data_IF_822072608677
#
_entry.id   IF_822072608677
#
_cell.length_a   1.000
_cell.length_b   1.000
_cell.length_c   1.000
_cell.angle_alpha   90.00
_cell.angle_beta   90.00
_cell.angle_gamma   90.00
#
_symmetry.space_group_name_H-M   'P 1'
#
loop_
_entity.id
_entity.type
_entity.pdbx_description
1 polymer ?
#
# COMPACT_ATOMS: atom_id res chain seq x y z
N UNK A 1 -11.10 -29.92 0.05
CA UNK A 1 -9.89 -29.68 -0.23
C UNK A 1 -9.42 -29.45 -1.81
N UNK A 2 -9.59 -28.01 -2.20
CA UNK A 2 -9.16 -27.85 -3.91
C UNK A 2 -7.92 -27.08 -3.24
N UNK A 3 -7.02 -27.90 -3.79
CA UNK A 3 -5.56 -27.05 -3.83
C UNK A 3 -5.84 -26.23 -5.34
N UNK A 4 -5.51 -24.68 -4.42
CA UNK A 4 -6.08 -23.85 -5.53
C UNK A 4 -4.81 -23.44 -6.54
N UNK A 5 -4.45 -23.81 -7.82
CA UNK A 5 -3.68 -23.29 -8.45
C UNK A 5 -3.32 -21.60 -8.21
N UNK A 6 -2.09 -21.59 -7.77
CA UNK A 6 -2.02 -20.22 -8.45
C UNK A 6 -1.74 -20.03 -9.55
N UNK A 7 -2.54 -19.11 -9.92
CA UNK A 7 -2.37 -18.45 -11.11
C UNK A 7 -0.58 -18.30 -11.43
N UNK A 8 -0.23 -18.86 -12.67
CA UNK A 8 1.34 -17.97 -13.19
C UNK A 8 1.15 -16.81 -12.94
N UNK A 9 0.35 -15.81 -12.66
CA UNK A 9 0.30 -14.49 -13.21
C UNK A 9 0.66 -13.92 -11.60
N UNK A 10 -0.23 -14.47 -11.12
CA UNK A 10 0.35 -14.49 -9.34
C UNK A 10 1.48 -14.44 -9.11
N UNK A 11 2.23 -15.71 -9.50
CA UNK A 11 3.48 -16.20 -9.43
C UNK A 11 4.55 -15.05 -9.96
N UNK A 12 4.29 -14.89 -10.88
CA UNK A 12 4.69 -13.42 -11.59
C UNK A 12 5.15 -12.25 -10.64
N UNK A 13 3.71 -12.10 -10.25
CA UNK A 13 3.07 -10.92 -9.27
C UNK A 13 3.97 -10.70 -8.19
N UNK A 14 4.13 -12.42 -7.46
CA UNK A 14 4.78 -12.25 -5.99
C UNK A 14 6.31 -12.08 -6.32
N UNK A 15 6.83 -13.00 -7.67
CA UNK A 15 7.89 -12.99 -7.56
C UNK A 15 8.86 -11.27 -7.47
N UNK A 16 8.13 -10.33 -8.32
CA UNK A 16 8.36 -8.85 -8.87
C UNK A 16 8.24 -8.47 -7.57
N UNK A 17 7.25 -8.21 -6.86
CA UNK A 17 7.14 -7.88 -5.71
C UNK A 17 7.87 -8.16 -4.51
N UNK A 18 9.01 -8.79 -4.21
CA UNK A 18 9.56 -9.05 -3.31
C UNK A 18 10.98 -8.74 -4.03
N UNK A 19 11.33 -8.39 -5.14
CA UNK A 19 11.96 -8.45 -5.87
C UNK A 19 12.79 -6.22 -5.35
N UNK A 20 11.38 -5.87 -5.39
CA UNK A 20 11.34 -4.58 -4.75
C UNK A 20 12.45 -4.28 -3.76
N UNK A 21 13.36 -3.54 -4.02
CA UNK A 21 14.59 -3.31 -2.95
C UNK A 21 14.33 -2.27 -1.57
N UNK A 22 14.80 -2.93 -0.61
CA UNK A 22 14.14 -1.91 0.86
C UNK A 22 15.35 -0.81 0.58
N UNK A 23 14.50 0.46 1.51
CA UNK A 23 15.15 1.62 1.09
C UNK A 23 17.05 1.69 1.34
N UNK A 24 17.67 0.90 2.31
CA UNK A 24 18.37 0.36 2.95
C UNK A 24 19.69 -0.14 1.58
N UNK A 25 18.90 -0.69 0.99
CA UNK A 25 20.06 -1.55 -0.05
C UNK A 25 20.54 -0.28 -1.05
N UNK A 26 21.82 -0.74 -1.07
CA UNK A 26 22.84 0.04 -2.58
C UNK A 26 22.57 -0.56 -3.59
N UNK A 27 22.43 1.24 -4.12
CA UNK A 27 22.00 1.08 -5.31
C UNK A 27 20.15 1.14 -5.52
N UNK A 28 20.02 1.48 -4.60
CA UNK A 28 18.43 1.49 -4.35
C UNK A 28 17.76 1.99 -5.94
N UNK A 29 17.92 2.94 -6.15
CA UNK A 29 17.35 3.62 -7.12
C UNK A 29 17.23 3.03 -8.41
N UNK A 30 18.53 2.33 -8.69
CA UNK A 30 19.18 1.37 -9.89
C UNK A 30 18.14 0.57 -10.20
N UNK A 31 18.31 -0.60 -8.86
CA UNK A 31 17.29 -1.20 -8.81
C UNK A 31 16.07 -1.50 -9.20
N UNK A 32 15.49 -0.59 -8.60
CA UNK A 32 14.07 -0.59 -9.01
C UNK A 32 13.65 0.50 -10.40
N UNK A 33 14.48 1.16 -10.78
CA UNK A 33 14.43 1.41 -12.18
C UNK A 33 14.72 0.15 -13.66
N UNK A 34 15.79 -0.98 -12.69
CA UNK A 34 15.48 -2.12 -13.47
C UNK A 34 14.51 -2.87 -13.46
N UNK A 35 13.95 -3.03 -12.37
CA UNK A 35 12.29 -3.60 -11.95
C UNK A 35 10.73 -2.75 -12.41
N UNK A 36 11.58 -1.81 -12.82
CA UNK A 36 10.40 -1.02 -13.44
C UNK A 36 9.51 -1.54 -14.75
N UNK A 37 10.10 -1.80 -15.78
CA UNK A 37 9.26 -2.83 -16.88
C UNK A 37 8.61 -4.29 -16.21
N UNK A 38 9.12 -4.73 -15.67
CA UNK A 38 8.54 -5.98 -15.38
C UNK A 38 7.32 -5.83 -14.22
N UNK A 39 7.57 -4.59 -13.17
CA UNK A 39 6.35 -4.31 -12.49
C UNK A 39 5.45 -3.92 -13.93
N UNK A 40 5.81 -2.95 -14.66
CA UNK A 40 3.98 -2.34 -15.88
C UNK A 40 3.58 -3.32 -16.65
N UNK A 41 4.52 -4.76 -17.08
CA UNK A 41 3.92 -6.19 -17.86
C UNK A 41 2.93 -6.54 -16.29
N UNK A 42 3.26 -7.22 -15.31
CA UNK A 42 2.58 -7.54 -13.53
C UNK A 42 1.58 -6.41 -13.91
N UNK A 43 1.53 -5.25 -13.93
CA UNK A 43 0.61 -4.14 -13.49
C UNK A 43 -0.95 -4.49 -14.62
N UNK A 44 -0.20 -4.65 -16.38
CA UNK A 44 -1.21 -4.37 -17.26
C UNK A 44 -2.22 -6.00 -16.97
N UNK A 45 -1.35 -7.29 -16.58
CA UNK A 45 -1.85 -8.45 -16.65
C UNK A 45 -2.48 -8.55 -15.21
N UNK A 46 -2.41 -7.89 -13.65
CA UNK A 46 -3.00 -8.06 -12.68
C UNK A 46 -4.71 -6.93 -12.69
N UNK A 47 -4.77 -5.68 -13.61
CA UNK A 47 -5.67 -5.43 -13.78
C UNK A 47 -6.75 -5.72 -14.85
N UNK A 48 -6.41 -6.78 -15.86
CA UNK A 48 -7.69 -7.70 -16.37
C UNK A 48 -7.79 -9.16 -15.54
N UNK A 49 -7.18 -8.82 -14.38
CA UNK A 49 -7.52 -10.32 -13.55
C UNK A 49 -8.16 -9.93 -12.25
N UNK A 50 -8.78 -8.59 -12.05
CA UNK A 50 -9.46 -8.29 -11.27
C UNK A 50 -10.60 -8.43 -11.39
N UNK A 51 -10.99 -9.89 -10.36
CA UNK A 51 -12.05 -10.13 -9.27
C UNK A 51 -11.76 -11.71 -9.37
N UNK A 52 -10.98 -12.17 -8.03
CA UNK A 52 -11.16 -13.22 -7.46
C UNK A 52 -10.34 -14.62 -7.90
N UNK A 53 -9.05 -14.24 -7.02
CA UNK A 53 -8.82 -14.91 -6.44
C UNK A 53 -7.74 -14.87 -4.89
N UNK A 54 -7.58 -13.69 -4.57
CA UNK A 54 -6.62 -13.07 -3.63
C UNK A 54 -7.29 -13.58 -1.87
N UNK A 55 -8.20 -14.31 -2.47
CA UNK A 55 -9.14 -14.43 -0.59
C UNK A 55 -8.31 -14.95 0.01
N UNK A 56 -6.48 -15.80 0.41
CA UNK A 56 -6.24 -15.46 2.04
C UNK A 56 -4.60 -15.45 1.11
N UNK A 57 -3.98 -14.48 -0.27
CA UNK A 57 -2.98 -15.25 -0.74
C UNK A 57 -2.33 -13.79 0.05
N UNK A 58 -1.56 -13.61 1.10
CA UNK A 58 -1.00 -12.38 2.09
C UNK A 58 -0.13 -12.37 1.14
N UNK A 59 1.13 -13.17 0.32
CA UNK A 59 2.58 -13.02 -0.53
C UNK A 59 2.05 -12.21 -1.45
N UNK A 60 0.69 -12.38 -2.35
CA UNK A 60 0.59 -11.50 -3.33
C UNK A 60 -0.03 -9.95 -3.10
N UNK A 61 -1.05 -9.59 -1.77
CA UNK A 61 -1.40 -8.36 -1.51
C UNK A 61 -0.29 -7.61 -0.86
N UNK A 62 1.05 -8.24 -0.12
CA UNK A 62 2.34 -7.96 0.20
C UNK A 62 2.91 -7.60 -1.35
N UNK A 63 3.10 -8.31 -2.61
CA UNK A 63 3.39 -7.52 -3.46
C UNK A 63 2.84 -6.58 -4.34
N UNK A 64 1.35 -6.56 -3.83
CA UNK A 64 0.75 -5.33 -4.66
C UNK A 64 1.24 -3.82 -3.57
N UNK A 65 1.28 -4.29 -2.65
CA UNK A 65 1.57 -3.12 -1.81
C UNK A 65 3.30 -2.58 -2.09
N UNK A 66 4.23 -3.34 -2.24
CA UNK A 66 5.93 -3.18 -2.34
C UNK A 66 5.59 -2.23 -3.96
N UNK A 67 4.63 -3.09 -5.10
CA UNK A 67 4.72 -2.41 -6.11
C UNK A 67 4.06 -0.64 -6.06
N UNK A 68 3.02 -0.68 -5.32
CA UNK A 68 2.52 0.71 -5.19
C UNK A 68 3.74 1.23 -4.48
N UNK A 69 4.62 1.01 -3.83
CA UNK A 69 6.10 1.95 -3.46
C UNK A 69 6.84 2.10 -4.17
N UNK A 70 7.17 1.00 -4.87
CA UNK A 70 8.19 1.06 -6.32
C UNK A 70 7.43 2.45 -7.22
N UNK A 71 6.44 2.55 -7.78
CA UNK A 71 5.70 3.78 -8.56
C UNK A 71 5.69 4.99 -7.37
N UNK A 72 5.52 5.01 -6.67
CA UNK A 72 5.25 6.10 -6.09
C UNK A 72 6.88 6.86 -5.41
N UNK A 73 8.20 6.10 -5.83
CA UNK A 73 9.43 6.76 -5.94
C UNK A 73 9.83 6.68 -7.25
N UNK A 74 8.97 6.36 -8.15
CA UNK A 74 9.22 6.61 -9.84
C UNK A 74 8.54 7.92 -9.95
N UNK A 75 7.86 8.36 -9.14
CA UNK A 75 6.57 9.92 -9.45
C UNK A 75 5.80 8.77 -10.52
N UNK A 76 5.34 7.96 -10.51
CA UNK A 76 4.10 7.44 -11.57
C UNK A 76 2.99 7.13 -10.32
N UNK A 77 2.31 8.42 -9.93
CA UNK A 77 1.19 8.51 -8.72
C UNK A 77 -0.10 7.90 -9.04
N UNK A 78 -0.71 8.01 -10.94
CA UNK A 78 -1.59 7.32 -11.02
C UNK A 78 -1.75 5.68 -10.44
N UNK A 79 -0.07 5.27 -10.73
CA UNK A 79 0.09 3.36 -10.58
C UNK A 79 0.18 3.37 -9.43
N UNK A 80 0.55 3.99 -8.24
CA UNK A 80 0.92 3.57 -7.08
C UNK A 80 -0.33 4.03 -6.58
N UNK A 81 -1.29 4.57 -6.33
CA UNK A 81 -2.33 5.24 -5.89
C UNK A 81 -3.37 3.76 -6.39
N UNK A 82 -3.56 3.61 -7.66
CA UNK A 82 -4.14 1.75 -8.08
C UNK A 82 -3.85 0.99 -7.66
N UNK A 83 -2.13 0.39 -7.50
CA UNK A 83 -1.70 -0.47 -6.28
C UNK A 83 -2.41 -0.57 -4.83
N UNK A 84 -2.02 0.92 -4.23
CA UNK A 84 -2.46 0.73 -2.52
C UNK A 84 -3.65 0.86 -2.16
N UNK A 85 -5.04 1.23 -3.58
CA UNK A 85 -6.23 0.73 -3.39
C UNK A 85 -6.92 -0.80 -3.31
N UNK A 86 -5.98 -1.24 -4.52
CA UNK A 86 -6.01 -2.51 -4.80
C UNK A 86 -5.70 -3.21 -3.70
N UNK A 87 -4.37 -3.08 -2.80
CA UNK A 87 -4.06 -3.94 -1.82
C UNK A 87 -5.08 -3.86 -0.58
N UNK A 88 -5.15 -2.73 -0.53
CA UNK A 88 -6.71 -1.89 0.81
C UNK A 88 -7.29 -2.98 0.52
N UNK A 89 -8.75 -3.45 -1.10
CA UNK A 89 -9.40 -4.05 -0.88
C UNK A 89 -9.32 -5.46 -0.45
N UNK A 90 -8.19 -6.11 -1.04
CA UNK A 90 -7.57 -7.13 -0.68
C UNK A 90 -7.52 -7.56 0.78
N UNK A 91 -6.98 -6.91 1.43
CA UNK A 91 -6.66 -7.16 2.82
C UNK A 91 -7.97 -6.88 3.54
N UNK A 92 -8.82 -5.54 3.50
CA UNK A 92 -10.47 -5.46 4.52
C UNK A 92 -10.62 -7.07 3.83
N UNK A 93 -10.85 -7.59 2.54
CA UNK A 93 -11.68 -8.84 2.31
C UNK A 93 -11.03 -9.91 2.68
N UNK A 94 -10.01 -10.14 2.88
CA UNK A 94 -9.49 -11.37 3.25
C UNK A 94 -9.24 -11.48 5.06
N UNK A 95 -9.18 -10.35 5.78
CA UNK A 95 -8.73 -10.20 7.22
C UNK A 95 -9.37 -9.13 8.23
N UNK A 96 -10.01 -8.32 7.59
CA UNK A 96 -10.90 -7.12 7.51
C UNK A 96 -10.51 -6.02 8.09
N UNK A 97 -10.94 -4.41 8.03
CA UNK A 97 -10.68 -3.29 8.09
C UNK A 97 -10.01 -3.22 9.07
N UNK A 98 -9.96 -3.62 10.11
CA UNK A 98 -9.08 -3.63 11.53
C UNK A 98 -7.62 -4.19 11.33
N UNK A 99 -7.58 -5.11 10.68
CA UNK A 99 -6.41 -6.28 10.73
C UNK A 99 -5.04 -5.11 10.68
N UNK A 100 -4.22 -5.36 11.14
CA UNK A 100 -2.67 -4.32 11.90
C UNK A 100 -2.33 -3.98 9.78
N UNK A 101 -2.15 -5.08 8.73
CA UNK A 101 -1.86 -4.83 7.07
C UNK A 101 -2.65 -4.13 6.62
N UNK A 102 -4.17 -4.17 6.92
CA UNK A 102 -5.26 -3.17 6.00
C UNK A 102 -4.58 -1.90 7.04
N UNK A 103 -4.65 -1.79 7.91
CA UNK A 103 -4.44 -0.44 8.59
C UNK A 103 -2.89 0.39 7.84
N UNK A 104 -1.82 -0.48 7.85
CA UNK A 104 -0.34 -0.01 7.28
C UNK A 104 -0.64 0.06 6.17
N UNK A 105 -1.90 -0.35 5.09
CA UNK A 105 -2.11 0.27 3.97
C UNK A 105 -2.86 1.24 3.75
N UNK A 106 -3.87 1.31 4.89
CA UNK A 106 -4.16 2.97 4.83
C UNK A 106 -3.51 4.05 5.39
N UNK A 107 -2.41 3.59 6.13
CA UNK A 107 -1.39 4.62 6.73
C UNK A 107 -0.47 4.82 5.49
N UNK A 108 -0.16 4.36 4.83
CA UNK A 108 0.49 4.59 3.40
C UNK A 108 -0.06 5.32 2.55
N UNK A 109 -1.42 5.03 2.40
CA UNK A 109 -2.49 5.82 1.56
C UNK A 109 -2.67 7.04 2.09
N UNK A 110 -2.41 7.47 2.95
CA UNK A 110 -2.21 8.99 4.04
C UNK A 110 -0.78 9.44 3.75
N UNK A 111 0.45 8.94 4.01
CA UNK A 111 1.52 9.13 3.73
C UNK A 111 1.90 9.34 1.91
N UNK A 112 1.06 8.76 1.09
CA UNK A 112 1.11 9.40 -0.54
C UNK A 112 0.18 10.53 -0.64
N UNK A 113 -0.65 10.83 -0.01
CA UNK A 113 -1.56 11.63 -0.05
C UNK A 113 -1.09 12.91 -0.01
N UNK A 114 -0.50 12.55 1.38
CA UNK A 114 0.42 13.90 1.94
C UNK A 114 1.61 14.16 1.43
N UNK A 115 2.00 13.68 0.58
CA UNK A 115 3.25 14.20 -0.37
C UNK A 115 2.91 14.38 -1.84
N UNK A 116 1.92 14.31 -2.26
CA UNK A 116 0.68 15.26 -2.94
C UNK A 116 0.41 16.55 -2.80
N UNK A 117 0.57 16.86 -1.80
CA UNK A 117 -0.41 18.02 -1.20
C UNK A 117 -1.41 17.98 -0.51
N UNK A 118 -2.58 16.60 -1.00
CA UNK A 118 -3.56 16.35 -1.07
C UNK A 118 -3.86 15.63 0.26
N UNK A 119 -4.19 17.17 1.20
CA UNK A 119 -4.41 17.40 2.94
C UNK A 119 -5.40 16.43 3.23
N UNK A 120 -7.08 16.96 2.40
CA UNK A 120 -7.89 16.22 2.99
C UNK A 120 -7.99 15.24 3.22
N UNK A 121 -7.55 14.20 1.82
CA UNK A 121 -7.46 12.78 1.85
C UNK A 121 -6.54 12.34 2.71
N UNK A 122 -5.41 12.61 2.68
CA UNK A 122 -4.35 12.63 3.77
C UNK A 122 -4.51 12.22 5.14
N UNK A 123 -5.48 13.09 5.61
CA UNK A 123 -6.23 13.24 6.78
C UNK A 123 -7.00 12.24 7.24
N UNK A 124 -8.18 11.87 6.19
CA UNK A 124 -8.84 10.76 6.26
C UNK A 124 -8.38 9.67 6.50
N UNK A 125 -7.64 9.37 5.41
CA UNK A 125 -6.74 7.90 6.04
C UNK A 125 -6.23 7.76 6.96
N UNK A 126 -5.44 9.07 7.65
CA UNK A 126 -5.06 9.07 9.11
C UNK A 126 -5.66 8.54 10.22
N UNK A 127 -6.68 9.18 10.19
CA UNK A 127 -7.85 9.21 11.02
C UNK A 127 -8.35 7.74 11.02
N UNK A 128 -8.42 7.35 9.49
CA UNK A 128 -9.25 5.65 9.71
C UNK A 128 -7.94 5.26 10.05
N UNK A 129 -6.87 4.88 9.88
CA UNK A 129 -5.46 4.69 11.02
C UNK A 129 -5.38 4.43 12.04
N UNK A 130 -5.68 5.69 12.64
CA UNK A 130 -5.50 5.32 13.96
C UNK A 130 -6.44 5.01 14.96
N UNK A 131 -7.68 5.08 14.19
CA UNK A 131 -8.77 5.03 15.01
C UNK A 131 -8.84 2.90 15.07
N UNK A 132 -8.09 2.88 14.06
CA UNK A 132 -8.29 1.49 13.58
C UNK A 132 -7.03 0.87 14.53
N UNK A 133 -5.93 1.56 14.69
CA UNK A 133 -5.04 1.06 15.21
C UNK A 133 -4.91 1.47 17.37
N UNK A 134 -6.02 2.15 17.30
CA UNK A 134 -6.48 2.07 18.98
C UNK A 134 -7.30 1.39 19.26
N UNK A 135 -8.15 1.17 18.21
CA UNK A 135 -8.87 -0.83 18.50
C UNK A 135 -8.61 -2.07 18.60
N UNK A 136 -7.33 -1.99 17.70
CA UNK A 136 -6.61 -3.16 17.94
C UNK A 136 -5.74 -3.26 18.85
N UNK A 137 -4.92 -2.44 19.13
CA UNK A 137 -3.15 -2.30 20.19
C UNK A 137 -3.82 -1.54 20.86
N UNK A 138 -4.54 -0.23 21.40
CA UNK A 138 -4.54 0.41 22.50
C UNK A 138 -3.85 1.78 21.54
N UNK A 139 -3.93 3.02 22.55
CA UNK A 139 -3.29 4.40 22.07
C UNK A 139 -1.50 4.75 22.29
N UNK A 140 -1.11 3.66 23.29
CA UNK A 140 0.09 3.93 23.65
C UNK A 140 0.85 2.96 22.64
N UNK A 141 0.27 2.57 21.44
CA UNK A 141 1.55 1.60 21.08
C UNK A 141 1.70 1.83 19.71
N UNK A 142 3.09 1.32 19.61
CA UNK A 142 3.90 2.39 18.42
C UNK A 142 3.04 2.52 16.92
N UNK A 143 2.95 1.77 16.69
CA UNK A 143 1.94 2.25 15.60
C UNK A 143 0.93 3.23 15.65
N UNK A 144 0.34 3.06 16.76
CA UNK A 144 -1.13 4.39 17.24
C UNK A 144 0.01 5.49 17.16
N UNK A 145 0.53 5.62 18.10
CA UNK A 145 1.70 7.27 18.23
C UNK A 145 2.28 7.51 16.66
N UNK A 146 2.59 6.66 16.20
CA UNK A 146 3.09 6.86 14.84
C UNK A 146 2.46 7.59 14.00
N UNK A 147 0.96 6.92 13.79
CA UNK A 147 0.29 7.40 13.14
C UNK A 147 -0.42 8.79 13.52
N UNK A 148 -0.70 8.76 14.67
CA UNK A 148 -1.29 10.33 15.58
C UNK A 148 0.04 11.58 15.64
N UNK A 149 1.18 11.14 14.93
CA UNK A 149 2.32 12.07 14.91
C UNK A 149 2.24 12.97 13.65
N UNK A 150 1.14 12.33 12.55
CA UNK A 150 1.07 13.04 11.07
C UNK A 150 0.58 14.02 11.12
N UNK A 151 0.75 15.10 10.15
CA UNK A 151 1.60 16.99 10.05
C UNK A 151 0.23 17.53 11.06
N UNK A 152 0.60 18.01 12.50
CA UNK A 152 -0.69 18.95 13.22
C UNK A 152 0.05 20.18 11.98
N UNK A 153 0.10 20.55 10.84
CA UNK A 153 0.19 21.41 9.82
C UNK A 153 -1.75 22.35 10.23
N UNK A 154 -2.04 22.88 11.12
CA UNK A 154 -3.03 23.59 11.55
C UNK A 154 -3.47 24.22 10.30
N UNK A 155 -4.83 23.95 10.09
CA UNK A 155 -5.47 24.35 9.01
C UNK A 155 -5.43 25.59 8.40
N UNK A 156 -4.47 25.67 7.50
CA UNK A 156 -4.26 27.26 7.41
C UNK A 156 -5.71 28.30 6.93
N UNK A 157 -6.22 28.75 7.85
CA UNK A 157 -7.27 29.43 8.19
C UNK A 157 -7.32 30.23 7.39
N UNK A 158 -8.14 30.30 6.25
CA UNK A 158 -8.35 30.92 5.13
C UNK A 158 -8.21 32.77 5.07
N UNK A 159 -6.77 33.20 4.39
CA UNK A 159 -6.64 34.42 4.28
C UNK A 159 -7.79 35.48 3.60
N UNK A 160 -8.49 36.01 4.69
CA UNK A 160 -9.21 37.10 4.41
C UNK A 160 -8.54 37.99 3.45
#
# INVERSE_FOLDING_TARGET
MSGGEISMAILALICVGLAVPMKDVPEYSVKQRRLLPHADKCFASVDKTINLEFQDNRNALDAVQNLGILYADQDKMAEAEAMYLRALEGYEKAWGPEHTLTLDTVNNLGNFYENQGKMAEAEAMYRRALEGYEKAWGPEHTSTLNTARWPKRKPCIDGR
#
